data_IF_008264235564
#
_entry.id   IF_008264235564
#
_cell.length_a   1.000
_cell.length_b   1.000
_cell.length_c   1.000
_cell.angle_alpha   90.00
_cell.angle_beta   90.00
_cell.angle_gamma   90.00
#
_symmetry.space_group_name_H-M   'P 1'
#
loop_
_entity.id
_entity.type
_entity.pdbx_description
1 polymer ?
#
# COMPACT_ATOMS: atom_id res chain seq x y z
N UNK A 1 -6.70 0.95 20.31
CA UNK A 1 -7.32 1.33 18.86
C UNK A 1 -7.16 2.73 18.00
N UNK A 2 -7.90 3.48 18.94
CA UNK A 2 -7.47 5.00 17.98
C UNK A 2 -6.35 5.12 17.16
N UNK A 3 -5.45 5.45 18.02
CA UNK A 3 -4.45 5.77 17.10
C UNK A 3 -3.79 4.87 16.08
N UNK A 4 -3.67 3.75 15.68
CA UNK A 4 -3.37 3.24 14.88
C UNK A 4 -4.97 3.46 13.40
N UNK A 5 -5.70 3.30 14.03
CA UNK A 5 -6.88 3.57 13.23
C UNK A 5 -6.98 4.91 12.07
N UNK A 6 -6.57 6.21 12.98
CA UNK A 6 -6.34 7.50 12.65
C UNK A 6 -4.26 6.98 11.74
N UNK A 7 -3.69 6.60 12.00
CA UNK A 7 -2.61 6.26 11.57
C UNK A 7 -2.67 5.76 9.65
N UNK A 8 -3.11 4.86 9.93
CA UNK A 8 -3.50 4.28 8.80
C UNK A 8 -4.07 4.81 7.74
N UNK A 9 -5.02 5.55 8.32
CA UNK A 9 -6.08 6.47 6.81
C UNK A 9 -5.35 7.07 6.73
N UNK A 10 -4.42 8.33 7.82
CA UNK A 10 -3.50 9.42 7.76
C UNK A 10 -2.19 8.95 6.21
N UNK A 11 -1.97 7.68 6.95
CA UNK A 11 -1.04 6.95 6.02
C UNK A 11 -1.30 7.49 4.41
N UNK A 12 -2.65 6.82 4.48
CA UNK A 12 -3.09 6.29 3.36
C UNK A 12 -3.39 7.80 2.39
N UNK A 13 -4.23 8.38 2.80
CA UNK A 13 -4.38 9.85 2.34
C UNK A 13 -3.27 10.27 1.51
N UNK A 14 -2.03 10.75 2.80
CA UNK A 14 -0.69 11.52 2.71
C UNK A 14 -0.14 10.58 1.46
N UNK A 15 -0.29 9.75 1.10
CA UNK A 15 0.30 8.59 -0.25
C UNK A 15 -0.72 9.17 -1.41
N UNK A 16 -1.78 8.88 -1.23
CA UNK A 16 -2.42 9.28 -2.45
C UNK A 16 -2.35 10.69 -2.97
N UNK A 17 -2.41 11.28 -1.59
CA UNK A 17 -1.76 13.13 -2.32
C UNK A 17 -0.26 13.28 -2.89
N UNK A 18 0.18 12.74 -3.06
CA UNK A 18 1.59 13.52 -3.13
C UNK A 18 2.46 12.02 -4.69
N UNK A 19 1.58 11.01 -4.47
CA UNK A 19 1.80 9.98 -5.10
C UNK A 19 0.72 9.42 -5.73
N UNK A 20 1.55 9.03 -6.94
CA UNK A 20 0.33 7.99 -8.02
C UNK A 20 0.73 6.55 -7.65
N UNK A 21 0.07 5.79 -7.50
CA UNK A 21 0.29 4.45 -7.24
C UNK A 21 -0.05 3.51 -8.22
N UNK A 22 0.67 2.73 -8.79
CA UNK A 22 0.22 2.40 -9.92
C UNK A 22 0.85 0.25 -10.01
N UNK A 23 0.43 -0.41 -10.73
CA UNK A 23 0.80 -1.68 -10.13
C UNK A 23 2.73 -2.19 -11.60
N UNK A 24 3.31 -3.05 -11.26
CA UNK A 24 3.64 -3.46 -11.75
C UNK A 24 4.25 -4.68 -12.10
N UNK A 25 4.95 -5.02 -12.92
CA UNK A 25 5.70 -6.71 -13.42
C UNK A 25 5.88 -7.01 -11.81
N UNK A 26 5.70 -7.23 -10.53
CA UNK A 26 6.15 -7.62 -9.82
C UNK A 26 4.60 -7.95 -8.49
N UNK A 27 3.58 -6.80 -8.87
CA UNK A 27 2.78 -6.97 -8.50
C UNK A 27 1.73 -8.25 -8.60
N UNK A 28 1.54 -9.08 -7.35
CA UNK A 28 0.53 -10.02 -7.67
C UNK A 28 -0.64 -9.66 -8.20
N UNK A 29 -1.44 -10.42 -9.33
CA UNK A 29 -2.80 -10.39 -10.20
C UNK A 29 -3.36 -10.85 -9.00
N UNK A 30 -3.50 -11.75 -8.37
CA UNK A 30 -4.15 -12.28 -7.12
C UNK A 30 -3.84 -12.03 -5.66
N UNK A 31 -4.74 -11.78 -4.44
CA UNK A 31 -4.10 -11.07 -3.34
C UNK A 31 -4.29 -12.42 -2.64
N UNK A 32 -2.91 -12.91 -2.37
CA UNK A 32 -3.25 -14.13 -1.51
C UNK A 32 -2.23 -13.99 -0.54
N UNK A 33 -2.63 -14.79 1.09
CA UNK A 33 -2.49 -14.60 2.32
C UNK A 33 -1.50 -15.56 2.63
N UNK A 34 -0.49 -15.01 3.46
CA UNK A 34 0.74 -16.58 3.55
C UNK A 34 0.19 -17.52 4.69
N UNK A 35 0.12 -18.42 4.39
CA UNK A 35 -0.63 -19.32 5.64
C UNK A 35 0.42 -19.82 6.35
N UNK A 36 1.24 -19.23 6.89
CA UNK A 36 2.42 -19.32 7.62
C UNK A 36 2.76 -18.18 8.47
N UNK A 37 1.93 -17.44 8.59
CA UNK A 37 2.39 -15.89 9.36
C UNK A 37 1.67 -15.58 10.34
N UNK A 38 2.03 -15.47 11.28
CA UNK A 38 0.86 -15.10 12.81
C UNK A 38 -0.06 -14.02 12.83
N UNK A 39 0.16 -12.87 11.95
CA UNK A 39 -0.25 -11.35 10.97
C UNK A 39 -0.94 -11.92 9.42
N UNK A 40 -2.13 -11.37 9.31
CA UNK A 40 -2.61 -11.11 7.99
C UNK A 40 -1.37 -10.57 6.99
N UNK A 41 -0.71 -11.28 6.55
CA UNK A 41 0.65 -10.54 5.25
C UNK A 41 -0.02 -11.27 4.22
N UNK A 42 0.67 -10.63 2.91
CA UNK A 42 0.52 -11.09 1.82
C UNK A 42 1.58 -12.06 1.49
N UNK A 43 1.30 -13.13 0.50
CA UNK A 43 2.62 -14.19 0.10
C UNK A 43 3.66 -13.57 -0.11
N UNK A 44 3.67 -12.97 -0.93
CA UNK A 44 5.09 -12.31 -1.97
C UNK A 44 5.14 -10.95 -1.86
N UNK A 45 4.66 -10.20 -0.63
CA UNK A 45 4.70 -8.77 -0.03
C UNK A 45 3.40 -8.30 -1.42
N UNK A 46 3.84 -6.83 -0.99
CA UNK A 46 3.12 -5.55 -1.60
C UNK A 46 3.94 -4.97 -2.39
N UNK A 47 3.67 -5.58 -3.93
CA UNK A 47 5.32 -4.34 -4.59
C UNK A 47 4.50 -3.51 -6.05
N UNK A 48 4.43 -2.51 -5.47
CA UNK A 48 3.89 -1.10 -6.36
C UNK A 48 4.65 -0.01 -7.03
N UNK A 49 4.28 0.41 -7.94
CA UNK A 49 5.17 1.53 -8.64
C UNK A 49 4.75 2.93 -8.17
N UNK A 50 5.54 3.55 -7.19
CA UNK A 50 4.85 4.94 -6.42
C UNK A 50 5.43 6.11 -7.47
N UNK A 51 4.80 6.84 -7.65
CA UNK A 51 4.87 7.76 -8.67
C UNK A 51 5.54 9.30 -8.05
N UNK A 52 6.02 10.13 -7.62
CA UNK A 52 5.86 11.80 -7.66
C UNK A 52 4.74 12.35 -7.72
N UNK A 53 3.58 12.59 -7.83
CA UNK A 53 2.41 13.49 -8.35
C UNK A 53 2.90 14.95 -8.63
N UNK A 54 2.81 15.20 -9.84
CA UNK A 54 3.23 16.58 -10.09
C UNK A 54 2.55 17.25 -8.74
N UNK A 55 2.92 18.89 -8.68
CA UNK A 55 2.83 19.75 -8.07
C UNK A 55 1.71 20.43 -8.65
N UNK A 56 0.37 20.15 -8.22
CA UNK A 56 -0.27 20.99 -8.48
C UNK A 56 -0.24 22.34 -8.46
N UNK A 57 -0.28 23.41 -8.72
CA UNK A 57 0.26 24.84 -8.03
C UNK A 57 -1.42 25.73 -7.94
#
# INVERSE_FOLDING_TARGET
ARFGKIQTKYGIVKILQNYIVETCDKTDKEYKISPRTMFLTPLNGIHLRIIKAPIMY
#
